data_IF_558888703395
#
_entry.id   IF_558888703395
#
_cell.length_a   1.000
_cell.length_b   1.000
_cell.length_c   1.000
_cell.angle_alpha   90.00
_cell.angle_beta   90.00
_cell.angle_gamma   90.00
#
_symmetry.space_group_name_H-M   'P 1'
#
loop_
_entity.id
_entity.type
_entity.pdbx_description
1 polymer ?
#
# COMPACT_ATOMS: atom_id res chain seq x y z
N UNK A 1 -1.80 0.64 1.80
CA UNK A 1 -1.66 -0.12 0.69
C UNK A 1 -0.77 -1.06 0.07
N UNK A 2 -0.92 -1.67 -0.66
CA UNK A 2 0.34 -2.99 -0.91
C UNK A 2 2.04 -1.91 -1.85
N UNK A 3 2.60 -2.33 -2.13
CA UNK A 3 3.62 -1.95 -3.48
C UNK A 3 2.88 -2.20 -4.57
N UNK A 4 2.88 -3.30 -4.57
CA UNK A 4 1.71 -3.82 -6.05
C UNK A 4 1.15 -2.60 -6.59
N UNK A 5 0.19 -2.32 -5.45
CA UNK A 5 -0.67 -1.02 -6.46
C UNK A 5 -0.20 0.05 -6.38
N UNK A 6 0.30 0.56 -5.60
CA UNK A 6 1.63 2.09 -5.78
C UNK A 6 2.60 1.68 -7.25
N UNK A 7 3.02 0.85 -7.53
CA UNK A 7 3.65 0.86 -9.03
C UNK A 7 2.21 0.90 -10.12
N UNK A 8 1.51 -0.33 -9.93
CA UNK A 8 -0.04 0.23 -10.77
C UNK A 8 -0.50 1.56 -10.91
N UNK A 9 -0.13 2.35 -9.94
CA UNK A 9 -1.09 3.36 -10.03
C UNK A 9 -0.16 4.46 -10.81
N UNK A 10 1.66 4.36 -10.16
CA UNK A 10 2.41 5.09 -11.30
C UNK A 10 2.91 4.77 -12.81
N UNK A 11 2.52 3.16 -12.91
CA UNK A 11 2.60 3.01 -14.25
C UNK A 11 1.36 2.86 -15.24
N UNK A 12 0.52 2.93 -14.65
CA UNK A 12 -1.23 3.40 -15.18
C UNK A 12 -2.12 4.60 -14.70
N UNK A 13 -2.08 5.89 -14.79
CA UNK A 13 -2.90 6.69 -14.89
C UNK A 13 -3.88 6.44 -14.23
N UNK A 14 -4.65 6.41 -15.54
CA UNK A 14 -6.18 5.73 -15.70
C UNK A 14 -6.51 4.97 -15.30
N UNK A 15 -5.82 3.94 -14.49
CA UNK A 15 -6.47 2.65 -13.82
C UNK A 15 -7.04 3.36 -11.90
N UNK A 16 -7.69 2.13 -11.90
CA UNK A 16 -7.92 2.20 -10.47
C UNK A 16 -7.11 2.81 -9.12
N UNK A 17 -6.24 2.05 -9.10
CA UNK A 17 -4.80 2.13 -8.20
C UNK A 17 -4.23 3.71 -8.49
N UNK A 18 -3.92 4.24 -9.68
CA UNK A 18 -4.10 6.01 -9.75
C UNK A 18 -4.68 6.53 -9.03
N UNK A 19 -6.07 6.13 -9.23
CA UNK A 19 -7.62 7.07 -8.68
C UNK A 19 -7.27 6.73 -7.31
N UNK A 20 -6.80 5.65 -6.37
CA UNK A 20 -7.03 5.48 -5.07
C UNK A 20 -5.54 6.49 -4.50
N UNK A 21 -4.57 6.16 -5.18
CA UNK A 21 -3.35 7.65 -4.73
C UNK A 21 -3.52 8.87 -5.46
N UNK A 22 -4.65 9.21 -5.84
CA UNK A 22 -5.12 10.51 -6.11
C UNK A 22 -5.88 11.14 -4.56
N UNK A 23 -6.76 9.94 -4.57
CA UNK A 23 -7.60 10.32 -3.19
C UNK A 23 -7.33 10.57 -1.90
N UNK A 24 -6.17 9.57 -1.93
CA UNK A 24 -5.03 9.61 -0.48
C UNK A 24 -4.01 10.59 -0.53
N UNK A 25 -3.85 11.28 -2.15
CA UNK A 25 -3.21 12.80 -1.91
C UNK A 25 -4.07 13.71 -1.55
N UNK A 26 -5.43 13.35 -1.98
CA UNK A 26 -5.99 14.65 -1.79
C UNK A 26 -6.98 14.30 -0.29
N UNK A 27 -6.30 13.73 0.67
CA UNK A 27 -6.52 13.36 1.72
C UNK A 27 -8.23 12.85 2.12
N UNK A 28 -8.58 12.22 1.04
CA UNK A 28 -10.16 11.80 0.89
C UNK A 28 -10.44 9.99 1.26
N UNK A 29 -8.83 9.78 1.37
CA UNK A 29 -8.39 8.13 1.97
C UNK A 29 -7.76 8.12 2.55
N UNK A 30 -7.51 7.68 3.71
CA UNK A 30 -6.60 7.35 4.97
C UNK A 30 -5.97 6.13 4.49
N UNK A 31 -4.46 6.48 4.05
CA UNK A 31 -3.31 5.68 4.02
C UNK A 31 -2.64 5.51 5.21
N UNK A 32 -2.59 3.93 5.45
CA UNK A 32 -2.06 3.58 6.44
C UNK A 32 -0.44 3.03 6.30
N UNK A 33 0.77 3.76 6.76
CA UNK A 33 2.16 3.03 6.15
C UNK A 33 3.10 3.20 7.22
N UNK A 34 4.09 2.07 7.38
CA UNK A 34 5.20 2.15 8.71
C UNK A 34 6.65 2.29 7.67
N UNK A 35 7.48 3.03 8.51
CA UNK A 35 8.81 3.54 7.77
C UNK A 35 9.25 1.74 7.11
N UNK A 36 9.20 0.58 6.99
CA UNK A 36 9.78 -0.31 6.58
C UNK A 36 9.34 -0.46 5.15
N UNK A 37 7.65 -0.09 5.18
CA UNK A 37 7.12 -0.33 3.87
C UNK A 37 7.17 0.62 2.94
N UNK A 38 7.29 2.36 3.83
CA UNK A 38 7.50 3.17 2.93
C UNK A 38 8.99 3.47 1.82
N UNK A 39 10.23 2.63 2.66
CA UNK A 39 11.57 2.27 2.23
C UNK A 39 11.34 1.37 1.34
N UNK A 40 10.41 0.19 1.16
CA UNK A 40 9.96 -0.55 0.12
C UNK A 40 9.60 0.14 -0.85
N UNK A 41 8.38 1.02 -0.76
CA UNK A 41 8.10 1.98 -1.59
C UNK A 41 9.02 2.89 -2.58
N UNK A 42 10.03 3.13 -2.09
CA UNK A 42 11.64 4.22 -2.62
C UNK A 42 12.03 3.18 -3.11
N UNK A 43 12.19 1.81 -2.33
CA UNK A 43 13.21 0.38 -3.48
C UNK A 43 12.34 0.01 -4.58
N UNK A 44 11.34 -0.01 -4.25
CA UNK A 44 10.63 -0.91 -5.75
C UNK A 44 10.41 0.42 -6.71
N UNK A 45 9.76 1.61 -6.10
CA UNK A 45 9.44 2.56 -7.20
C UNK A 45 10.67 3.77 -8.41
N UNK A 46 11.88 3.16 -7.19
CA UNK A 46 12.94 3.97 -7.83
C UNK A 46 13.74 2.88 -8.84
N UNK A 47 12.73 1.89 -9.57
CA UNK A 47 14.11 0.47 -10.49
C UNK A 47 13.70 0.91 -11.73
N UNK A 48 14.55 1.21 -12.60
CA UNK A 48 14.32 1.05 -14.14
C UNK A 48 13.56 0.89 -14.96
N UNK A 49 13.03 -0.45 -14.50
CA UNK A 49 11.40 -1.04 -15.06
C UNK A 49 10.69 -0.20 -14.93
N UNK A 50 10.38 -0.04 -13.95
CA UNK A 50 9.26 1.04 -13.18
C UNK A 50 8.89 2.23 -13.35
N UNK A 51 10.28 2.99 -13.82
CA UNK A 51 10.43 4.21 -14.38
C UNK A 51 10.29 4.32 -15.61
N UNK A 52 10.73 3.10 -16.40
CA UNK A 52 10.51 3.07 -17.94
C UNK A 52 8.86 3.41 -18.28
N UNK A 53 8.21 2.06 -17.25
CA UNK A 53 6.80 1.99 -17.85
C UNK A 53 5.88 3.17 -17.21
N UNK A 54 6.29 3.87 -16.47
CA UNK A 54 6.05 5.10 -16.20
C UNK A 54 5.97 6.50 -17.23
N UNK A 55 7.47 5.83 -17.94
CA UNK A 55 7.65 7.15 -18.65
C UNK A 55 8.42 8.63 -17.23
N UNK A 56 8.60 7.79 -16.87
CA UNK A 56 9.03 8.93 -15.69
C UNK A 56 10.28 8.92 -15.04
N UNK A 57 11.16 9.84 -14.77
CA UNK A 57 12.45 10.17 -14.36
C UNK A 57 12.41 9.80 -12.19
N UNK A 58 13.29 9.23 -12.06
CA UNK A 58 13.77 9.18 -10.64
C UNK A 58 13.01 9.98 -9.67
N UNK A 59 13.25 11.50 -10.33
CA UNK A 59 13.08 12.83 -9.53
C UNK A 59 11.48 12.95 -9.26
N UNK A 60 10.86 12.28 -10.54
CA UNK A 60 9.42 12.70 -10.07
C UNK A 60 8.66 11.70 -9.31
N UNK A 61 9.29 10.22 -9.34
CA UNK A 61 8.82 8.97 -8.00
C UNK A 61 9.45 9.83 -6.48
N UNK A 62 10.03 10.23 -6.22
CA UNK A 62 10.65 10.81 -5.19
C UNK A 62 9.73 12.14 -4.47
N UNK A 63 9.41 12.87 -5.55
CA UNK A 63 8.63 14.32 -5.50
C UNK A 63 7.31 13.61 -5.07
N UNK A 64 6.56 12.17 -5.65
CA UNK A 64 5.26 11.83 -5.49
C UNK A 64 5.23 10.84 -3.80
N UNK A 65 6.48 10.39 -3.82
CA UNK A 65 6.79 9.98 -2.01
C UNK A 65 6.81 10.88 -1.14
N UNK A 66 7.22 11.99 -1.40
CA UNK A 66 7.45 13.15 -0.11
C UNK A 66 6.49 13.44 0.21
N UNK A 67 5.36 14.24 -1.19
CA UNK A 67 3.99 14.27 -1.28
C UNK A 67 3.15 13.35 -0.04
N UNK A 68 3.28 11.90 -0.65
CA UNK A 68 2.64 10.82 0.24
C UNK A 68 2.67 10.68 1.37
N UNK A 69 4.34 11.33 1.72
CA UNK A 69 4.76 10.92 3.17
C UNK A 69 4.08 12.34 4.08
N UNK A 70 3.46 13.21 3.76
CA UNK A 70 2.78 13.80 4.06
C UNK A 70 1.70 13.76 4.24
N UNK A 71 0.92 13.02 3.80
CA UNK A 71 -0.47 12.53 3.86
C UNK A 71 -0.75 11.41 4.43
N UNK A 72 0.47 10.10 4.33
CA UNK A 72 -0.30 9.09 5.28
C UNK A 72 -0.02 8.82 6.52
N UNK A 73 -1.08 8.41 7.35
CA UNK A 73 -0.84 7.94 8.47
C UNK A 73 0.25 7.03 8.77
N UNK A 74 0.80 7.43 9.93
CA UNK A 74 2.32 6.57 9.99
C UNK A 74 1.68 5.41 10.99
N UNK A 75 2.19 4.44 11.17
CA UNK A 75 2.37 3.49 12.11
C UNK A 75 3.02 3.13 12.35
N UNK A 76 4.20 2.94 13.62
CA UNK A 76 4.73 2.53 14.35
C UNK A 76 4.08 1.09 14.28
N UNK A 77 5.01 -0.06 14.26
CA UNK A 77 4.76 -1.67 14.29
C UNK A 77 5.84 -1.89 15.89
N UNK A 78 4.49 -2.45 16.52
CA UNK A 78 5.15 -3.12 18.21
C UNK A 78 4.91 -3.96 18.43
N UNK A 79 4.50 -4.99 17.28
CA UNK A 79 4.72 -6.30 17.39
C UNK A 79 4.86 -6.59 16.00
N UNK A 80 6.18 -7.42 15.67
CA UNK A 80 6.23 -8.35 14.76
C UNK A 80 5.61 -9.76 14.47
N UNK A 81 4.51 -9.81 13.60
CA UNK A 81 3.51 -11.20 13.51
C UNK A 81 4.19 -12.22 12.89
N UNK A 82 5.28 -11.92 11.79
CA UNK A 82 5.99 -12.23 10.57
C UNK A 82 6.44 -14.06 11.36
N UNK A 83 6.40 -14.81 10.79
CA UNK A 83 5.94 -15.30 9.56
C UNK A 83 4.85 -15.70 9.51
N UNK A 84 3.94 -15.27 8.59
CA UNK A 84 2.59 -15.46 8.92
C UNK A 84 2.12 -15.99 6.90
N UNK A 85 2.69 -15.55 6.05
CA UNK A 85 2.44 -15.47 4.81
C UNK A 85 3.52 -16.21 4.10
N UNK A 86 3.04 -17.00 2.63
CA UNK A 86 4.69 -17.72 2.40
C UNK A 86 5.69 -16.75 1.46
N UNK A 87 4.99 -15.25 1.23
CA UNK A 87 5.78 -14.56 0.59
C UNK A 87 6.29 -13.11 2.17
N UNK A 88 7.95 -13.43 2.08
CA UNK A 88 8.07 -12.49 3.58
C UNK A 88 7.85 -11.64 3.15
N UNK A 89 7.76 -10.51 1.61
CA UNK A 89 7.52 -9.13 1.59
C UNK A 89 6.04 -8.90 1.86
N UNK A 90 5.18 -9.65 1.83
CA UNK A 90 3.44 -9.73 2.06
C UNK A 90 3.52 -9.62 3.76
N UNK A 91 4.22 -10.17 4.38
CA UNK A 91 4.24 -10.28 5.91
C UNK A 91 4.71 -8.88 6.60
N UNK A 92 4.94 -7.98 5.51
CA UNK A 92 5.15 -6.79 5.98
C UNK A 92 4.30 -5.57 6.05
N UNK A 93 3.40 -5.85 5.05
CA UNK A 93 2.18 -5.19 4.75
C UNK A 93 1.18 -5.78 5.56
N UNK A 94 0.94 -7.04 5.70
CA UNK A 94 0.03 -7.62 6.94
C UNK A 94 0.30 -7.08 8.06
N UNK A 95 1.50 -7.17 8.51
CA UNK A 95 2.08 -6.45 9.64
C UNK A 95 1.72 -5.28 10.06
N UNK A 96 1.84 -4.14 9.17
CA UNK A 96 1.60 -2.51 9.11
C UNK A 96 -0.40 -2.46 9.35
N UNK A 97 -0.86 -3.89 8.81
CA UNK A 97 -2.75 -3.49 8.48
C UNK A 97 -2.99 -4.33 10.07
N UNK A 98 -2.41 -5.36 10.38
CA UNK A 98 -2.54 -5.55 12.14
C UNK A 98 -2.28 -4.60 12.94
N UNK A 99 -1.25 -3.78 12.95
CA UNK A 99 -1.18 -2.91 13.79
C UNK A 99 -1.66 -1.57 13.87
N UNK A 100 -1.96 -1.06 12.72
CA UNK A 100 -3.17 -0.26 11.98
C UNK A 100 -4.65 -0.49 13.20
N UNK A 101 -4.92 -1.18 12.89
CA UNK A 101 -6.11 -1.88 13.95
C UNK A 101 -6.16 -1.50 15.18
N UNK A 102 -4.93 -1.08 15.60
CA UNK A 102 -4.83 0.07 17.12
C UNK A 102 -5.32 0.94 16.84
N UNK A 103 -5.51 1.79 15.81
CA UNK A 103 -6.05 3.32 15.60
C UNK A 103 -7.44 3.56 15.78
N UNK A 104 -8.33 2.03 16.41
CA UNK A 104 -9.53 1.99 16.25
C UNK A 104 -10.56 2.53 15.03
N UNK A 105 -10.10 1.84 14.28
CA UNK A 105 -11.10 2.08 12.85
C UNK A 105 -11.01 0.67 12.21
N UNK A 106 -11.75 0.17 11.08
CA UNK A 106 -11.55 -0.73 10.55
C UNK A 106 -10.31 -0.40 9.05
N UNK A 107 -9.50 -1.40 8.75
CA UNK A 107 -8.40 -1.09 8.56
C UNK A 107 -8.70 -2.26 7.04
N UNK A 108 -8.70 -2.02 5.71
CA UNK A 108 -8.52 -2.69 4.74
C UNK A 108 -7.20 -2.99 3.92
N UNK A 109 -6.47 -4.21 3.42
CA UNK A 109 -5.56 -3.88 2.81
C UNK A 109 -6.05 -4.33 1.29
N UNK A 110 -5.95 -3.09 0.33
CA UNK A 110 -5.80 -2.95 -1.12
C UNK A 110 -4.30 -3.52 -1.20
N UNK A 111 -4.92 -4.81 -2.08
CA UNK A 111 -3.47 -5.38 -2.71
C UNK A 111 -4.05 -6.20 -4.26
N UNK A 112 -3.04 -6.38 -5.13
CA UNK A 112 -3.96 -7.36 -6.27
C UNK A 112 -3.92 -8.84 -5.79
N UNK A 113 -2.88 -9.35 -4.71
CA UNK A 113 -2.77 -10.61 -4.64
C UNK A 113 -2.98 -10.97 -3.16
N UNK A 114 -4.58 -11.02 -3.66
CA UNK A 114 -5.84 -11.21 -2.26
C UNK A 114 -5.41 -12.39 -1.77
N UNK A 115 -5.07 -13.52 -2.63
CA UNK A 115 -4.94 -14.61 -2.40
C UNK A 115 -3.92 -15.10 -1.30
N UNK A 116 -2.55 -13.97 -1.54
CA UNK A 116 -1.75 -14.53 -0.82
C UNK A 116 -1.38 -13.82 0.76
N UNK A 117 -2.56 -12.88 0.55
CA UNK A 117 -3.06 -13.12 2.27
C UNK A 117 -4.22 -13.75 2.88
N UNK A 118 -4.68 -14.49 2.49
CA UNK A 118 -5.80 -15.14 2.83
C UNK A 118 -5.76 -16.68 2.73
N UNK A 119 -5.88 -17.02 3.92
CA UNK A 119 -7.10 -16.60 4.62
C UNK A 119 -6.62 -16.32 5.95
N UNK A 120 -5.17 -15.60 6.25
CA UNK A 120 -4.40 -14.95 7.42
C UNK A 120 -4.76 -13.90 7.88
N UNK A 121 -5.00 -12.77 6.69
CA UNK A 121 -5.67 -11.38 7.20
C UNK A 121 -6.86 -11.31 7.59
N UNK A 122 -7.72 -12.44 7.34
CA UNK A 122 -8.83 -12.26 8.13
C UNK A 122 -9.22 -12.82 9.36
N UNK A 123 -8.25 -13.93 9.40
CA UNK A 123 -7.62 -14.37 10.77
C UNK A 123 -7.42 -13.44 12.06
N UNK A 124 -6.81 -12.07 11.37
CA UNK A 124 -6.66 -11.22 12.43
C UNK A 124 -7.92 -9.79 11.96
N UNK A 125 -9.01 -10.59 11.23
CA UNK A 125 -10.28 -9.59 11.42
C UNK A 125 -9.86 -8.35 10.20
N UNK A 126 -9.03 -8.05 9.43
CA UNK A 126 -8.99 -7.23 8.30
C UNK A 126 -9.65 -7.63 7.01
N UNK A 127 -10.18 -6.77 6.34
CA UNK A 127 -10.87 -6.71 4.96
C UNK A 127 -9.81 -6.74 3.96
N UNK A 128 -9.72 -7.54 3.19
CA UNK A 128 -8.99 -7.67 1.54
C UNK A 128 -9.40 -7.75 0.39
N UNK A 129 -9.30 -6.92 -0.36
CA UNK A 129 -10.05 -6.11 -1.90
C UNK A 129 -8.90 -5.76 -2.53
N UNK A 130 -8.85 -5.57 -3.76
CA UNK A 130 -8.19 -5.11 -5.06
C UNK A 130 -8.68 -3.24 -5.28
N UNK A 131 -8.22 -2.66 -6.01
CA UNK A 131 -8.79 -1.27 -5.71
C UNK A 131 -9.37 -0.48 -6.54
N UNK A 132 -9.93 -1.73 -7.80
CA UNK A 132 -11.39 -1.44 -8.31
C UNK A 132 -12.42 -1.34 -7.30
N UNK A 133 -12.75 -3.01 -6.76
CA UNK A 133 -13.77 -2.64 -6.01
C UNK A 133 -13.72 -1.90 -4.78
N UNK A 134 -12.83 -1.57 -4.84
CA UNK A 134 -13.05 -0.39 -3.47
C UNK A 134 -13.97 0.90 -3.50
N UNK A 135 -13.53 0.93 -4.78
CA UNK A 135 -14.97 2.52 -4.92
C UNK A 135 -16.53 1.75 -5.34
N UNK A 136 -16.77 0.50 -5.52
CA UNK A 136 -18.10 0.52 -5.50
C UNK A 136 -18.43 0.05 -3.80
N UNK A 137 -17.89 -0.22 -2.80
CA UNK A 137 -18.61 0.00 -2.07
C UNK A 137 -17.88 1.26 -0.43
N UNK A 138 -18.24 2.69 -1.12
CA UNK A 138 -17.60 3.61 -0.77
C UNK A 138 -19.03 4.41 -1.15
#
# INVERSE_FOLDING_TARGET
MDTNVLVAAVRSPAGASAELLRRALQRQVTVLCSVPLFLEYEDVLSRAEHLAAAGAQLRDVQNLLDVLAGVVVPVTIQFLWRPQLRDPKGDMVLELAVNGLGLGQPVTLITFNQRDFLPQAHAFGLSVMGPAPFFQGV
#
